data_IF_598387333668
#
_entry.id   IF_598387333668
#
_cell.length_a   1.000
_cell.length_b   1.000
_cell.length_c   1.000
_cell.angle_alpha   90.00
_cell.angle_beta   90.00
_cell.angle_gamma   90.00
#
_symmetry.space_group_name_H-M   'P 1'
#
loop_
_entity.id
_entity.type
_entity.pdbx_description
1 polymer ?
#
# COMPACT_ATOMS: atom_id res chain seq x y z
N UNK A 1 -1.90 -7.66 17.10
CA UNK A 1 -0.62 -8.32 17.35
C UNK A 1 -0.92 -9.12 17.89
N UNK A 2 -0.41 -10.37 18.05
CA UNK A 2 -0.67 -11.77 18.96
C UNK A 2 -0.45 -11.80 20.20
N UNK A 3 -1.13 -11.96 21.31
CA UNK A 3 -0.91 -11.80 22.40
C UNK A 3 0.19 -12.04 23.44
N UNK A 4 0.32 -13.64 23.00
CA UNK A 4 1.60 -14.09 23.54
C UNK A 4 3.44 -13.32 22.93
N UNK A 5 3.10 -13.18 21.23
CA UNK A 5 4.46 -12.19 21.14
C UNK A 5 4.42 -10.80 21.72
N UNK A 6 3.35 -10.30 22.03
CA UNK A 6 3.60 -9.20 22.87
C UNK A 6 4.21 -9.39 24.54
N UNK A 7 3.70 -10.07 25.27
CA UNK A 7 4.13 -10.63 26.04
C UNK A 7 5.66 -11.19 26.26
N UNK A 8 6.00 -11.90 25.47
CA UNK A 8 7.27 -12.30 25.19
C UNK A 8 8.14 -11.54 24.69
N UNK A 9 7.80 -9.96 23.97
CA UNK A 9 8.35 -9.42 23.55
C UNK A 9 8.80 -7.97 24.78
N UNK A 10 7.45 -7.91 25.86
CA UNK A 10 7.92 -6.84 27.03
C UNK A 10 9.06 -7.92 27.96
N UNK A 11 8.86 -8.93 28.13
CA UNK A 11 10.06 -9.56 28.67
C UNK A 11 10.62 -9.54 28.29
N UNK A 12 11.16 -9.94 27.35
CA UNK A 12 12.59 -10.11 26.70
C UNK A 12 13.18 -8.63 26.68
N UNK A 13 12.38 -7.35 26.46
CA UNK A 13 13.10 -6.08 26.64
C UNK A 13 13.20 -5.56 27.80
N UNK A 14 12.41 -6.17 28.91
CA UNK A 14 12.39 -6.00 30.03
C UNK A 14 14.04 -6.10 30.65
N UNK A 15 14.56 -7.52 30.35
CA UNK A 15 15.36 -8.05 30.63
C UNK A 15 16.92 -7.29 30.08
N UNK A 16 16.51 -7.29 29.12
CA UNK A 16 17.64 -6.16 28.40
C UNK A 16 18.01 -5.10 28.78
N UNK A 17 17.14 -4.74 28.90
CA UNK A 17 17.60 -3.19 29.60
C UNK A 17 17.18 -2.77 31.34
N UNK A 18 17.52 -3.97 31.56
CA UNK A 18 17.71 -4.10 33.56
C UNK A 18 18.92 -3.95 33.71
N UNK A 19 19.95 -4.13 32.82
CA UNK A 19 21.30 -3.57 33.52
C UNK A 19 21.69 -2.08 33.33
N UNK A 20 20.86 -1.35 32.50
CA UNK A 20 20.81 -0.01 32.33
C UNK A 20 19.95 0.55 33.47
N UNK A 21 18.66 0.20 32.93
CA UNK A 21 17.32 1.17 34.24
C UNK A 21 16.65 -0.13 34.92
N UNK A 22 17.59 -0.66 35.94
CA UNK A 22 16.95 -1.86 37.16
C UNK A 22 15.76 -1.79 37.74
N UNK A 23 15.60 -0.15 38.46
CA UNK A 23 14.11 0.24 38.96
C UNK A 23 13.00 0.10 38.20
N UNK A 24 13.27 0.76 36.90
CA UNK A 24 11.67 0.29 35.75
C UNK A 24 11.65 -0.71 35.44
N UNK A 25 12.69 -1.81 35.24
CA UNK A 25 12.11 -3.10 34.49
C UNK A 25 11.86 -4.09 35.92
N UNK A 26 12.57 -3.90 37.34
CA UNK A 26 12.04 -4.13 38.55
C UNK A 26 10.45 -3.82 38.66
N UNK A 27 9.96 -2.85 38.10
CA UNK A 27 8.93 -2.54 38.06
C UNK A 27 7.95 -3.44 37.20
N UNK A 28 8.31 -2.98 35.80
CA UNK A 28 7.55 -3.78 34.91
C UNK A 28 7.77 -5.20 35.22
N UNK A 29 8.68 -6.07 35.56
CA UNK A 29 8.55 -7.06 36.25
C UNK A 29 7.84 -7.32 37.00
N UNK A 30 7.20 -7.02 38.51
CA UNK A 30 5.91 -6.65 39.29
C UNK A 30 4.60 -6.50 38.85
N UNK A 31 4.82 -5.67 37.46
CA UNK A 31 3.77 -5.35 36.82
C UNK A 31 3.32 -6.74 35.83
N UNK A 32 4.37 -7.83 35.35
CA UNK A 32 3.96 -8.56 34.57
C UNK A 32 3.66 -10.09 35.52
N UNK A 33 3.50 -9.96 37.07
CA UNK A 33 3.13 -10.90 37.94
C UNK A 33 3.76 -11.87 38.15
N UNK A 34 5.50 -11.35 37.79
CA UNK A 34 6.09 -12.46 38.72
C UNK A 34 6.84 -12.37 39.75
N UNK A 35 6.70 -13.53 40.29
CA UNK A 35 6.84 -13.64 41.75
C UNK A 35 8.61 -12.88 42.64
N UNK A 36 9.27 -12.82 41.58
CA UNK A 36 10.63 -12.66 42.28
C UNK A 36 10.79 -11.43 41.81
N UNK A 37 12.07 -10.98 42.27
CA UNK A 37 13.03 -9.84 41.16
C UNK A 37 13.12 -10.04 40.04
N UNK A 38 13.41 -9.28 39.17
CA UNK A 38 14.32 -9.23 37.93
C UNK A 38 15.12 -9.91 38.26
N UNK A 39 16.58 -9.11 39.30
CA UNK A 39 17.69 -9.32 39.80
C UNK A 39 17.76 -11.01 39.75
N UNK A 40 16.80 -11.83 39.92
CA UNK A 40 17.26 -13.60 39.79
C UNK A 40 16.68 -14.39 38.68
N UNK A 41 16.55 -12.99 37.75
CA UNK A 41 16.51 -13.85 36.44
C UNK A 41 17.61 -13.89 35.42
N UNK A 42 17.47 -14.90 35.00
CA UNK A 42 18.44 -15.64 33.66
C UNK A 42 18.50 -14.57 32.67
N UNK A 43 19.46 -14.06 31.98
CA UNK A 43 19.17 -14.04 30.54
C UNK A 43 18.06 -14.90 29.65
N UNK A 44 18.03 -13.90 28.64
CA UNK A 44 16.71 -14.23 27.60
C UNK A 44 17.36 -15.40 26.94
N UNK A 45 16.77 -16.32 26.52
CA UNK A 45 17.24 -17.71 25.08
C UNK A 45 16.68 -17.29 23.79
N UNK A 46 17.19 -17.27 22.77
CA UNK A 46 17.08 -16.77 21.34
C UNK A 46 16.50 -17.64 20.64
N UNK A 47 15.70 -17.88 20.36
CA UNK A 47 14.90 -18.78 19.37
C UNK A 47 15.53 -18.61 18.20
N UNK A 48 15.33 -19.55 16.90
CA UNK A 48 15.72 -19.42 15.78
C UNK A 48 15.78 -18.00 14.72
N UNK A 49 16.63 -17.54 14.07
CA UNK A 49 16.63 -16.44 13.39
C UNK A 49 16.33 -16.82 11.71
N UNK A 50 15.65 -16.47 11.70
CA UNK A 50 14.86 -16.79 9.81
C UNK A 50 15.56 -15.44 9.25
N UNK A 51 16.54 -15.41 8.69
CA UNK A 51 17.23 -14.39 7.84
C UNK A 51 15.87 -13.39 6.29
N UNK A 52 15.48 -14.72 5.80
CA UNK A 52 14.71 -14.31 5.00
C UNK A 52 13.57 -13.78 5.17
N UNK A 53 12.50 -13.89 6.38
CA UNK A 53 11.49 -13.31 7.12
C UNK A 53 11.54 -11.93 7.14
N UNK A 54 13.47 -11.62 8.07
CA UNK A 54 14.05 -10.16 8.06
C UNK A 54 14.25 -9.38 6.99
N UNK A 55 15.05 -9.93 5.52
CA UNK A 55 14.57 -9.38 4.33
C UNK A 55 14.08 -9.23 3.91
N UNK A 56 12.41 -9.79 3.53
CA UNK A 56 11.35 -9.57 3.13
C UNK A 56 10.36 -8.90 4.12
N UNK A 57 10.95 -8.54 4.91
CA UNK A 57 10.26 -7.34 6.03
C UNK A 57 11.02 -5.74 6.26
N UNK A 58 12.45 -6.07 5.49
CA UNK A 58 13.13 -5.12 5.25
C UNK A 58 12.75 -4.67 3.37
N UNK A 59 12.88 -5.62 2.60
CA UNK A 59 11.92 -4.91 1.45
C UNK A 59 10.65 -4.43 1.53
N UNK A 60 9.72 -4.78 2.25
CA UNK A 60 8.25 -4.43 2.27
C UNK A 60 8.42 -2.93 3.24
N UNK A 61 9.41 -2.11 4.15
CA UNK A 61 9.77 -1.15 4.83
C UNK A 61 9.88 -0.26 3.68
N UNK A 62 11.06 -0.43 2.97
CA UNK A 62 11.53 0.66 1.61
C UNK A 62 10.64 0.27 0.53
N UNK A 63 9.99 -0.66 0.09
CA UNK A 63 8.91 -0.29 -0.99
C UNK A 63 7.70 0.66 -0.59
N UNK A 64 7.87 0.54 1.04
CA UNK A 64 6.59 1.67 1.53
C UNK A 64 6.77 3.06 1.74
N UNK A 65 8.13 3.17 2.14
CA UNK A 65 8.88 4.11 1.56
C UNK A 65 8.48 5.04 0.90
N UNK A 66 9.43 4.22 -0.29
CA UNK A 66 9.63 4.60 -1.85
C UNK A 66 8.42 5.28 -2.68
N UNK A 67 7.06 4.13 -1.91
CA UNK A 67 5.77 4.63 -2.29
C UNK A 67 5.00 5.84 -1.27
N UNK A 68 5.55 6.18 -0.44
CA UNK A 68 4.90 7.65 0.32
C UNK A 68 6.19 8.76 -0.55
N UNK A 69 7.40 8.14 -0.85
CA UNK A 69 7.84 9.19 -1.37
C UNK A 69 7.19 9.90 -3.07
N UNK A 70 7.27 8.87 -3.91
CA UNK A 70 6.74 8.80 -4.93
C UNK A 70 4.47 9.50 -4.88
N UNK A 71 4.39 9.48 -4.07
CA UNK A 71 2.75 9.59 -4.16
C UNK A 71 3.09 11.43 -3.61
N UNK A 72 4.28 11.88 -2.56
CA UNK A 72 4.35 12.95 -2.28
C UNK A 72 4.56 13.81 -3.80
N UNK A 73 5.21 13.43 -4.60
CA UNK A 73 5.93 13.91 -5.74
C UNK A 73 4.99 14.20 -6.40
N UNK A 74 4.06 12.74 -6.96
CA UNK A 74 2.65 13.01 -8.12
C UNK A 74 1.84 14.49 -6.85
N UNK A 75 1.83 14.45 -6.28
CA UNK A 75 0.75 15.57 -5.29
C UNK A 75 1.83 16.78 -5.70
N UNK A 76 2.33 17.33 -5.89
CA UNK A 76 3.89 18.59 -6.48
C UNK A 76 3.04 18.49 -7.60
N UNK A 77 2.84 19.71 -7.86
CA UNK A 77 2.93 20.40 -8.64
C UNK A 77 4.12 20.67 -9.80
N UNK A 78 4.08 20.30 -10.88
CA UNK A 78 5.30 19.99 -12.08
C UNK A 78 5.98 21.33 -12.00
N UNK A 79 7.26 21.50 -11.33
CA UNK A 79 7.75 22.76 -11.72
C UNK A 79 8.36 22.80 -12.74
N UNK A 80 7.51 24.54 -13.58
CA UNK A 80 7.81 24.41 -14.61
C UNK A 80 6.62 24.46 -15.98
N UNK A 81 5.42 24.10 -15.37
CA UNK A 81 4.38 24.29 -16.34
C UNK A 81 3.47 25.12 -15.70
N UNK A 82 3.17 26.50 -16.13
CA UNK A 82 2.24 27.67 -16.10
C UNK A 82 1.21 26.98 -17.14
N UNK A 83 0.38 26.03 -17.12
CA UNK A 83 -0.50 25.74 -17.47
C UNK A 83 -2.01 24.98 -16.64
N UNK A 84 -2.88 25.38 -16.21
CA UNK A 84 -4.10 25.57 -15.62
C UNK A 84 -4.23 24.65 -14.04
N UNK A 85 -4.70 25.64 -13.66
CA UNK A 85 -4.95 25.66 -12.26
C UNK A 85 -6.14 24.57 -11.65
N UNK A 86 -5.90 23.70 -12.32
CA UNK A 86 -6.49 22.11 -11.46
C UNK A 86 -5.74 21.71 -10.31
N UNK A 87 -6.46 21.77 -9.03
CA UNK A 87 -5.92 20.87 -8.16
C UNK A 87 -5.65 19.96 -8.59
N UNK A 88 -4.35 18.88 -8.25
CA UNK A 88 -3.55 17.85 -8.41
C UNK A 88 -4.47 17.50 -7.53
N UNK A 89 -5.66 16.24 -7.98
CA UNK A 89 -6.42 15.54 -7.28
C UNK A 89 -5.58 14.50 -7.09
N UNK A 90 -6.06 14.11 -5.65
CA UNK A 90 -5.13 12.75 -4.74
C UNK A 90 -5.57 11.35 -5.81
N UNK A 91 -4.54 10.77 -6.07
CA UNK A 91 -4.29 9.40 -6.76
C UNK A 91 -5.27 8.42 -5.79
N UNK A 92 -6.28 7.83 -6.72
CA UNK A 92 -7.72 6.99 -6.30
C UNK A 92 -6.46 5.29 -6.37
N UNK A 93 -5.96 4.81 -7.16
CA UNK A 93 -5.25 3.64 -7.50
C UNK A 93 -4.23 3.51 -8.12
N UNK A 94 -3.03 2.38 -7.45
CA UNK A 94 -2.11 2.30 -7.42
C UNK A 94 -1.64 0.92 -8.39
N UNK A 95 -0.92 0.93 -9.58
CA UNK A 95 -0.38 -0.57 -9.72
C UNK A 95 0.94 -0.59 -9.73
N UNK A 96 0.95 -1.58 -8.60
CA UNK A 96 2.72 -1.92 -8.67
C UNK A 96 2.90 -2.93 -9.42
N UNK A 97 3.92 -2.71 -10.56
CA UNK A 97 4.89 -3.59 -11.20
C UNK A 97 6.45 -4.74 -10.63
N UNK A 98 6.01 -5.60 -10.38
CA UNK A 98 7.26 -6.42 -10.02
C UNK A 98 7.76 -7.49 -11.37
N UNK A 99 8.95 -7.54 -11.24
CA UNK A 99 9.70 -8.19 -12.29
C UNK A 99 9.95 -9.64 -11.86
N UNK A 100 9.95 -10.78 -12.08
CA UNK A 100 10.39 -12.56 -11.66
C UNK A 100 11.91 -12.62 -12.20
N UNK A 101 12.04 -11.25 -13.05
CA UNK A 101 13.42 -11.68 -13.69
C UNK A 101 14.32 -10.40 -13.96
N UNK A 102 15.62 -10.49 -13.44
CA UNK A 102 16.08 -9.56 -14.13
C UNK A 102 16.16 -8.90 -15.84
N UNK A 103 15.60 -7.88 -16.31
CA UNK A 103 15.99 -7.52 -17.50
C UNK A 103 17.05 -8.27 -18.25
N UNK A 104 16.67 -8.19 -19.79
CA UNK A 104 18.51 -9.25 -20.26
C UNK A 104 19.62 -8.47 -20.19
N UNK A 105 19.59 -7.08 -20.36
CA UNK A 105 20.69 -6.37 -20.31
C UNK A 105 21.63 -6.47 -18.82
N UNK A 106 20.44 -6.40 -17.39
CA UNK A 106 20.51 -6.38 -16.34
C UNK A 106 21.27 -7.78 -15.92
N UNK A 107 20.54 -8.81 -16.26
CA UNK A 107 21.10 -10.23 -15.92
C UNK A 107 22.22 -10.64 -16.41
N UNK A 108 22.52 -10.01 -17.68
CA UNK A 108 24.00 -10.31 -18.35
C UNK A 108 25.34 -9.10 -17.81
N UNK A 109 24.79 -7.69 -17.36
CA UNK A 109 25.84 -7.25 -16.29
C UNK A 109 26.17 -7.60 -15.08
N UNK A 110 24.42 -8.45 -14.18
CA UNK A 110 24.95 -8.86 -12.83
C UNK A 110 25.51 -9.90 -12.83
N UNK A 111 25.73 -11.27 -14.02
CA UNK A 111 26.30 -12.37 -14.22
C UNK A 111 28.31 -11.87 -14.73
N UNK A 112 28.42 -11.15 -15.09
CA UNK A 112 29.54 -10.48 -15.21
C UNK A 112 30.00 -9.87 -13.77
N UNK A 113 29.62 -9.25 -13.51
CA UNK A 113 29.66 -9.35 -11.74
C UNK A 113 29.88 -10.52 -10.70
N UNK A 114 29.40 -11.08 -11.04
CA UNK A 114 29.21 -12.09 -10.18
C UNK A 114 30.78 -12.78 -10.82
N UNK A 115 30.56 -13.04 -11.72
CA UNK A 115 31.70 -14.11 -12.46
C UNK A 115 33.33 -13.49 -12.01
N UNK A 116 32.95 -11.92 -11.84
CA UNK A 116 34.31 -11.06 -11.42
C UNK A 116 34.23 -11.02 -9.78
N UNK A 117 33.23 -11.34 -9.00
CA UNK A 117 33.50 -11.30 -7.67
C UNK A 117 33.48 -12.85 -7.34
N UNK A 118 32.94 -13.93 -8.04
CA UNK A 118 33.40 -15.19 -7.61
C UNK A 118 35.24 -15.23 -8.05
N UNK A 119 35.72 -15.10 -8.90
CA UNK A 119 37.37 -15.01 -10.11
C UNK A 119 37.76 -14.32 -8.74
N UNK A 120 37.66 -13.22 -7.96
CA UNK A 120 38.49 -12.41 -7.24
C UNK A 120 38.29 -12.84 -5.71
N UNK A 121 37.98 -13.94 -5.63
CA UNK A 121 37.80 -13.84 -3.42
C UNK A 121 36.78 -13.07 -3.12
N UNK A 122 35.60 -12.47 -3.76
CA UNK A 122 34.64 -11.36 -3.34
C UNK A 122 35.06 -10.06 -3.56
N UNK A 123 36.43 -9.49 -4.32
CA UNK A 123 36.49 -8.68 -4.51
C UNK A 123 36.05 -8.08 -5.86
N UNK A 124 35.04 -7.08 -6.47
CA UNK A 124 34.77 -6.68 -7.97
C UNK A 124 35.68 -5.70 -7.96
N UNK A 125 36.26 -5.44 -9.40
CA UNK A 125 37.57 -4.93 -10.23
C UNK A 125 37.03 -3.72 -9.90
N UNK A 126 37.89 -2.76 -10.84
CA UNK A 126 37.35 -1.33 -10.67
C UNK A 126 36.41 -0.72 -11.90
N UNK A 127 35.88 0.32 -11.63
CA UNK A 127 34.75 0.51 -12.65
C UNK A 127 34.98 0.81 -13.65
N UNK A 128 36.31 1.19 -14.38
CA UNK A 128 36.78 0.99 -15.58
C UNK A 128 36.73 -0.22 -15.88
N UNK A 129 37.21 -1.03 -15.23
CA UNK A 129 37.87 -2.70 -15.77
C UNK A 129 36.63 -2.92 -16.19
N UNK A 130 34.84 -2.92 -15.20
CA UNK A 130 34.10 -3.31 -15.55
C UNK A 130 33.15 -2.11 -16.76
N UNK A 131 33.34 -1.22 -17.34
CA UNK A 131 32.81 -0.58 -18.15
C UNK A 131 33.35 -0.71 -19.12
N UNK A 132 34.70 -1.45 -18.98
CA UNK A 132 35.70 -2.20 -20.31
C UNK A 132 34.72 -3.23 -20.86
N UNK A 133 34.61 -4.18 -19.89
CA UNK A 133 33.93 -5.52 -20.37
C UNK A 133 32.65 -4.99 -20.89
N UNK A 134 32.37 -4.75 -20.19
CA UNK A 134 30.28 -4.51 -20.29
C UNK A 134 30.48 -3.83 -21.79
N UNK A 135 31.27 -2.78 -21.79
CA UNK A 135 31.60 -2.18 -23.50
C UNK A 135 31.16 -3.04 -24.19
N UNK A 136 32.43 -3.86 -24.52
CA UNK A 136 32.49 -4.93 -25.31
C UNK A 136 31.37 -6.33 -25.67
N UNK A 137 30.70 -6.10 -24.82
CA UNK A 137 29.41 -6.99 -25.51
C UNK A 137 28.22 -6.43 -26.17
N UNK A 138 27.92 -7.10 -27.48
CA UNK A 138 27.10 -6.09 -28.07
C UNK A 138 25.95 -6.02 -27.62
N UNK A 139 25.57 -6.86 -26.80
CA UNK A 139 23.85 -6.67 -26.05
C UNK A 139 23.06 -5.81 -25.37
N UNK A 140 24.81 -5.03 -24.79
CA UNK A 140 24.29 -3.93 -24.12
C UNK A 140 24.68 -2.50 -24.77
N UNK A 141 24.79 -2.59 -26.19
CA UNK A 141 25.27 -1.24 -26.79
C UNK A 141 24.15 -0.30 -26.36
N UNK A 142 22.95 -0.85 -26.50
CA UNK A 142 22.13 0.17 -26.17
C UNK A 142 21.24 0.71 -25.18
N UNK A 143 21.85 0.12 -23.75
CA UNK A 143 22.07 0.41 -22.75
C UNK A 143 23.34 1.13 -21.82
N UNK A 144 24.25 1.15 -22.10
CA UNK A 144 25.66 1.55 -21.89
C UNK A 144 25.19 2.62 -21.36
N UNK A 145 24.38 3.83 -21.19
CA UNK A 145 24.13 5.03 -20.43
C UNK A 145 23.24 4.62 -19.02
N UNK A 146 22.75 3.43 -19.19
CA UNK A 146 21.95 2.37 -17.71
C UNK A 146 23.11 1.37 -16.78
N UNK A 147 23.97 1.20 -18.05
CA UNK A 147 24.87 0.08 -16.86
C UNK A 147 25.57 0.20 -15.83
N UNK A 148 26.44 1.50 -16.79
CA UNK A 148 27.22 1.75 -14.88
C UNK A 148 26.70 2.58 -13.75
N UNK A 149 24.99 3.08 -14.09
CA UNK A 149 24.21 4.04 -12.48
C UNK A 149 24.18 2.33 -12.06
N UNK A 150 24.01 1.11 -13.07
CA UNK A 150 23.17 -0.04 -12.16
C UNK A 150 24.29 -0.98 -11.76
N UNK A 151 25.44 -0.77 -12.16
CA UNK A 151 26.82 -1.29 -11.52
C UNK A 151 27.08 -0.49 -10.29
N UNK A 152 27.12 0.68 -10.12
CA UNK A 152 27.34 1.29 -9.16
C UNK A 152 26.43 1.35 -7.67
N UNK A 153 24.93 1.10 -7.95
CA UNK A 153 24.03 0.59 -7.13
C UNK A 153 24.24 -0.52 -6.51
N UNK A 154 24.75 -1.66 -7.45
CA UNK A 154 24.72 -2.74 -6.70
C UNK A 154 25.82 -2.68 -6.13
N UNK A 155 27.31 -2.19 -6.28
CA UNK A 155 28.01 -1.94 -5.39
C UNK A 155 27.69 -1.36 -4.01
N UNK A 156 27.04 -0.48 -4.09
CA UNK A 156 26.52 0.41 -3.37
C UNK A 156 25.76 -0.81 -2.19
N UNK A 157 24.80 -1.57 -2.69
CA UNK A 157 24.29 -2.33 -1.92
C UNK A 157 24.77 -3.99 -1.68
N UNK A 158 25.74 -4.16 -2.59
CA UNK A 158 26.82 -5.09 -1.85
C UNK A 158 27.52 -5.26 -0.27
N UNK A 159 28.06 -3.69 -0.54
CA UNK A 159 28.70 -2.97 0.98
C UNK A 159 28.12 -3.19 1.87
N UNK A 160 26.38 -2.62 1.81
CA UNK A 160 26.00 -2.52 2.87
C UNK A 160 25.00 -3.89 3.27
N UNK A 161 24.64 -5.10 2.62
CA UNK A 161 23.64 -5.87 2.73
C UNK A 161 24.34 -7.24 2.40
N UNK A 162 25.66 -7.31 1.69
CA UNK A 162 26.46 -8.57 1.36
C UNK A 162 26.10 -9.23 0.13
N UNK A 163 26.86 -9.97 -0.13
CA UNK A 163 26.72 -10.97 -1.70
C UNK A 163 25.41 -11.56 -2.63
N UNK A 164 24.27 -11.38 -1.30
CA UNK A 164 23.09 -11.92 -1.72
C UNK A 164 22.41 -10.94 -2.23
N UNK A 165 22.97 -10.04 -3.07
CA UNK A 165 22.38 -9.15 -4.07
C UNK A 165 22.87 -9.56 -5.81
N UNK A 166 24.00 -10.19 -5.53
CA UNK A 166 24.30 -10.83 -6.37
C UNK A 166 23.77 -12.02 -7.03
N UNK A 167 22.53 -12.62 -5.96
CA UNK A 167 21.51 -13.68 -6.70
C UNK A 167 20.99 -13.18 -7.68
N UNK A 168 20.58 -14.21 -8.87
CA UNK A 168 19.87 -13.45 -9.98
C UNK A 168 18.64 -13.99 -9.76
N UNK A 169 18.16 -14.25 -8.77
CA UNK A 169 16.57 -13.96 -7.90
C UNK A 169 16.56 -14.36 -6.41
N UNK A 170 15.76 -13.37 -5.79
CA UNK A 170 15.57 -13.03 -4.39
C UNK A 170 15.15 -14.49 -3.76
N UNK A 171 14.93 -14.36 -2.58
CA UNK A 171 15.07 -15.56 -1.71
C UNK A 171 13.46 -15.26 -1.13
N UNK A 172 13.23 -14.73 -1.82
CA UNK A 172 11.52 -14.59 -1.29
C UNK A 172 10.71 -14.27 -2.36
N UNK A 173 9.01 -14.50 -2.01
CA UNK A 173 8.54 -13.93 -3.34
C UNK A 173 7.81 -12.89 -3.00
N UNK A 174 8.21 -11.55 -4.24
CA UNK A 174 8.30 -10.37 -3.88
C UNK A 174 6.74 -10.45 -4.06
N UNK A 175 6.23 -11.17 -5.09
CA UNK A 175 4.42 -10.37 -5.28
C UNK A 175 3.89 -11.06 -4.02
N UNK A 176 4.03 -12.07 -3.57
CA UNK A 176 3.17 -12.63 -2.08
C UNK A 176 3.50 -11.68 -1.09
N UNK A 177 4.85 -11.03 -0.65
CA UNK A 177 5.21 -10.14 0.27
C UNK A 177 4.46 -9.02 -0.08
N UNK A 178 4.39 -8.77 -0.85
CA UNK A 178 3.33 -7.23 -1.12
C UNK A 178 2.04 -7.66 -0.96
N UNK A 179 1.42 -8.62 -1.55
CA UNK A 179 0.16 -8.99 -1.20
C UNK A 179 -0.29 -9.63 0.02
N UNK A 180 0.25 -10.05 0.98
CA UNK A 180 -0.14 -10.45 2.51
C UNK A 180 0.01 -9.19 3.21
N UNK A 181 0.72 -8.14 2.92
CA UNK A 181 0.57 -6.49 3.04
C UNK A 181 -0.27 -5.40 2.49
N UNK A 182 -1.11 -5.85 1.35
CA UNK A 182 -1.58 -4.89 0.31
C UNK A 182 -2.70 -3.83 1.38
N UNK A 183 -3.08 -4.79 2.02
CA UNK A 183 -4.39 -4.03 3.26
C UNK A 183 -3.81 -2.38 4.14
N UNK A 184 -2.42 -2.93 4.75
CA UNK A 184 -1.53 -2.02 5.50
C UNK A 184 -1.07 -1.04 4.04
N UNK A 185 -0.65 -1.15 3.15
CA UNK A 185 -0.17 -0.47 1.88
C UNK A 185 -1.43 0.21 1.57
N UNK A 186 -2.22 0.30 1.66
CA UNK A 186 -3.37 0.83 0.89
C UNK A 186 -3.81 1.87 1.95
N UNK A 187 -4.04 1.29 3.41
CA UNK A 187 -4.62 1.99 4.33
C UNK A 187 -3.47 3.04 4.65
N UNK A 188 -2.58 2.87 4.63
CA UNK A 188 -0.97 3.84 5.14
C UNK A 188 -0.65 4.60 3.75
N UNK A 189 -0.98 4.56 2.20
CA UNK A 189 -1.17 5.32 1.37
C UNK A 189 -2.26 6.02 1.14
N UNK A 190 -3.44 5.90 2.18
CA UNK A 190 -4.64 6.23 2.11
C UNK A 190 -5.39 6.59 0.57
N UNK A 191 -5.04 5.41 -0.07
CA UNK A 191 -5.43 5.22 -1.39
C UNK A 191 -6.63 3.89 -1.56
N UNK A 192 -7.11 4.10 -2.18
CA UNK A 192 -8.97 3.02 -2.63
C UNK A 192 -8.51 1.57 -2.73
N UNK A 193 -7.62 1.25 -3.55
CA UNK A 193 -7.24 -0.29 -4.18
C UNK A 193 -5.49 0.10 -4.83
N UNK A 194 -5.00 -0.88 -4.74
CA UNK A 194 -3.54 -1.48 -5.12
C UNK A 194 -3.40 -2.65 -5.90
N UNK A 195 -3.49 -2.40 -7.02
CA UNK A 195 -3.56 -3.59 -7.79
C UNK A 195 -1.78 -4.40 -7.94
N UNK A 196 -1.21 -5.55 -8.09
CA UNK A 196 0.02 -6.03 -7.79
C UNK A 196 0.09 -6.79 -9.22
N UNK A 197 0.60 -6.39 -10.30
CA UNK A 197 0.73 -6.78 -11.31
C UNK A 197 2.35 -7.28 -11.64
N UNK A 198 2.61 -8.71 -12.16
CA UNK A 198 3.70 -8.59 -12.94
C UNK A 198 4.11 -7.92 -14.07
N UNK A 199 5.51 -7.40 -14.11
CA UNK A 199 6.01 -6.20 -15.48
C UNK A 199 5.93 -6.60 -16.22
N UNK A 200 5.55 -8.11 -17.08
CA UNK A 200 5.33 -8.43 -18.08
C UNK A 200 4.15 -7.65 -18.58
N UNK A 201 3.07 -7.51 -18.28
CA UNK A 201 1.76 -7.27 -18.03
C UNK A 201 1.93 -5.29 -18.02
N UNK A 202 3.05 -4.84 -17.90
CA UNK A 202 3.59 -3.93 -18.24
C UNK A 202 3.95 -2.72 -19.30
N UNK A 203 3.18 -1.22 -19.95
CA UNK A 203 4.23 -0.99 -20.74
C UNK A 203 5.65 -1.01 -20.48
N UNK A 204 6.28 -0.75 -22.19
CA UNK A 204 7.29 -1.05 -22.55
C UNK A 204 8.99 -0.71 -21.26
N UNK A 205 8.28 0.94 -21.10
CA UNK A 205 9.43 1.59 -20.01
C UNK A 205 9.50 0.64 -18.89
N UNK A 206 8.52 0.33 -18.36
CA UNK A 206 8.50 -0.16 -17.12
C UNK A 206 8.69 -1.69 -16.90
N UNK A 207 8.68 -2.53 -18.42
CA UNK A 207 9.23 -3.63 -18.33
C UNK A 207 10.66 -3.77 -18.58
N UNK A 208 11.03 -2.64 -19.09
CA UNK A 208 12.74 -2.85 -19.35
C UNK A 208 13.55 -2.21 -18.30
N UNK A 209 12.80 -1.29 -17.13
CA UNK A 209 13.30 -0.99 -16.23
C UNK A 209 13.38 -1.18 -14.63
N UNK A 210 12.17 -2.26 -14.91
CA UNK A 210 11.45 -2.93 -13.32
C UNK A 210 12.86 -4.29 -13.62
N UNK A 211 12.99 -4.14 -12.22
CA UNK A 211 13.71 -5.11 -11.38
C UNK A 211 13.62 -5.63 -10.01
N UNK A 212 13.67 -6.74 -9.61
CA UNK A 212 13.75 -7.82 -8.61
C UNK A 212 14.22 -7.04 -7.32
N UNK A 213 12.78 -6.78 -6.77
CA UNK A 213 13.85 -5.85 -5.19
C UNK A 213 13.38 -4.19 -5.55
N UNK A 214 13.13 -3.74 -6.81
CA UNK A 214 12.75 -2.41 -6.71
C UNK A 214 11.88 -2.75 -7.87
N UNK A 215 10.77 -2.64 -7.49
CA UNK A 215 9.42 -2.61 -7.85
C UNK A 215 9.25 -1.36 -8.60
N UNK A 216 8.71 -1.15 -9.73
CA UNK A 216 7.81 0.29 -10.01
C UNK A 216 6.25 0.17 -10.46
N UNK A 217 6.08 1.27 -9.47
CA UNK A 217 4.79 1.94 -9.78
C UNK A 217 3.95 3.13 -10.26
N UNK A 218 2.75 3.21 -10.80
CA UNK A 218 1.84 4.02 -11.36
C UNK A 218 0.87 4.36 -10.57
N UNK A 219 0.71 5.92 -9.90
CA UNK A 219 -0.94 6.11 -9.94
C UNK A 219 -1.54 6.63 -10.68
N UNK A 220 -3.07 6.46 -10.65
CA UNK A 220 -3.90 6.73 -11.80
C UNK A 220 -5.67 7.10 -10.63
N UNK A 221 -5.41 7.76 -11.25
CA UNK A 221 -7.30 8.32 -11.08
C UNK A 221 -8.19 7.86 -11.67
N UNK A 222 -8.69 6.61 -11.17
CA UNK A 222 -10.14 6.45 -11.88
C UNK A 222 -11.41 7.38 -11.80
N UNK A 223 -11.99 7.12 -13.06
CA UNK A 223 -13.20 8.41 -12.84
C UNK A 223 -14.47 7.65 -12.27
N UNK A 224 -14.99 8.81 -11.70
CA UNK A 224 -16.13 8.69 -10.77
C UNK A 224 -16.66 9.43 -11.01
N UNK A 225 -18.28 9.46 -10.63
CA UNK A 225 -19.18 10.26 -10.32
C UNK A 225 -19.86 11.04 -8.56
N UNK A 226 -20.01 12.21 -8.78
CA UNK A 226 -20.16 12.69 -7.51
C UNK A 226 -20.81 12.60 -6.84
N UNK A 227 -21.22 11.74 -5.27
CA UNK A 227 -22.66 11.66 -4.98
C UNK A 227 -22.73 12.18 -3.41
N UNK A 228 -23.77 12.71 -2.99
CA UNK A 228 -23.62 13.30 -1.62
C UNK A 228 -24.26 12.20 -0.92
N UNK A 229 -23.70 12.10 0.07
CA UNK A 229 -23.81 11.26 1.41
C UNK A 229 -24.53 12.07 2.50
N UNK A 230 -25.84 11.83 2.42
CA UNK A 230 -26.50 13.15 3.58
C UNK A 230 -26.82 11.83 4.72
N UNK A 231 -26.38 12.42 6.12
CA UNK A 231 -27.19 11.72 7.31
C UNK A 231 -28.33 12.48 8.24
N UNK A 232 -29.43 12.28 7.39
CA UNK A 232 -30.48 12.53 8.11
C UNK A 232 -30.46 12.47 9.66
N UNK A 233 -30.15 11.67 10.92
CA UNK A 233 -30.29 11.37 12.39
C UNK A 233 -30.25 12.42 12.32
N UNK A 234 -31.20 13.15 13.95
CA UNK A 234 -30.72 13.89 14.87
C UNK A 234 -29.95 13.62 15.76
N UNK A 235 -29.17 14.68 16.25
CA UNK A 235 -28.68 15.06 16.96
C UNK A 235 -27.44 13.84 16.98
N UNK A 236 -26.77 13.48 16.07
CA UNK A 236 -25.12 12.76 15.60
C UNK A 236 -24.50 14.08 15.14
N UNK A 237 -23.11 13.65 15.15
CA UNK A 237 -21.44 14.54 14.58
C UNK A 237 -21.48 13.90 13.37
N UNK A 238 -22.39 13.34 12.63
CA UNK A 238 -22.61 13.37 11.03
C UNK A 238 -22.62 14.15 9.67
N UNK A 239 -21.83 14.79 9.66
CA UNK A 239 -22.36 15.63 8.19
C UNK A 239 -22.46 15.38 6.91
N UNK A 240 -23.32 15.65 6.30
CA UNK A 240 -23.34 15.80 4.75
C UNK A 240 -21.69 15.61 3.69
N UNK A 241 -21.51 14.46 2.93
CA UNK A 241 -20.15 14.78 2.37
C UNK A 241 -19.85 14.37 1.12
N UNK A 242 -19.44 14.85 0.02
CA UNK A 242 -19.74 14.53 -1.27
C UNK A 242 -18.45 13.55 -1.34
N UNK A 243 -18.59 11.59 -2.00
CA UNK A 243 -17.96 11.18 -2.18
C UNK A 243 -17.82 10.30 -3.69
N UNK A 244 -16.40 10.46 -4.17
CA UNK A 244 -16.61 9.70 -6.08
C UNK A 244 -17.19 8.58 -5.60
N UNK A 245 -18.28 8.02 -6.16
CA UNK A 245 -18.54 6.66 -6.56
C UNK A 245 -18.24 6.53 -7.76
N UNK A 246 -17.47 5.11 -8.21
CA UNK A 246 -16.73 4.33 -8.90
C UNK A 246 -16.95 2.95 -9.62
N UNK A 247 -16.85 2.46 -11.14
CA UNK A 247 -17.65 1.40 -11.51
C UNK A 247 -16.95 0.21 -10.84
N UNK A 248 -17.98 -0.77 -10.49
CA UNK A 248 -17.81 -1.68 -9.32
C UNK A 248 -17.30 -1.44 -8.27
N UNK A 249 -17.80 -0.18 -7.75
CA UNK A 249 -17.92 -0.02 -5.97
C UNK A 249 -18.99 -1.13 -5.52
N UNK A 250 -18.71 -1.79 -4.36
CA UNK A 250 -19.40 -2.25 -2.89
C UNK A 250 -19.85 -1.33 -1.98
N UNK A 251 -21.11 -1.94 -1.30
CA UNK A 251 -21.15 -0.68 -0.25
C UNK A 251 -20.05 -0.62 0.72
N UNK A 252 -19.55 -1.56 1.21
CA UNK A 252 -17.99 -1.44 2.07
C UNK A 252 -17.54 -0.52 1.42
N UNK A 253 -17.08 -0.75 0.11
CA UNK A 253 -16.06 0.72 -0.55
C UNK A 253 -16.48 2.14 -0.09
N UNK A 254 -17.66 2.07 -0.50
CA UNK A 254 -18.13 3.90 0.14
C UNK A 254 -18.12 3.72 1.13
N UNK A 255 -18.60 3.37 2.10
CA UNK A 255 -18.42 3.23 3.97
C UNK A 255 -17.21 3.40 4.22
N UNK A 256 -15.49 2.45 3.53
CA UNK A 256 -14.48 2.92 3.75
C UNK A 256 -14.20 4.57 3.11
N UNK A 257 -14.47 5.07 2.08
CA UNK A 257 -14.30 6.25 1.80
C UNK A 257 -14.90 7.30 2.72
N UNK A 258 -16.46 7.14 3.26
CA UNK A 258 -17.26 7.31 4.10
C UNK A 258 -16.20 7.75 5.35
N UNK A 259 -15.77 6.45 5.82
CA UNK A 259 -15.05 6.93 7.29
C UNK A 259 -13.79 7.24 7.47
N UNK A 260 -13.20 7.84 6.09
CA UNK A 260 -11.67 8.25 5.80
C UNK A 260 -11.88 9.85 5.91
N UNK A 261 -13.61 9.97 5.18
CA UNK A 261 -13.91 11.62 5.85
C UNK A 261 -14.02 11.60 6.90
N UNK A 262 -14.97 10.60 7.42
CA UNK A 262 -15.58 11.05 8.67
C UNK A 262 -15.08 10.30 9.74
N UNK A 263 -13.69 10.27 10.67
CA UNK A 263 -12.90 9.33 11.14
C UNK A 263 -13.73 9.51 12.41
N UNK A 264 -15.20 9.81 12.72
CA UNK A 264 -16.19 9.64 13.73
C UNK A 264 -16.51 8.27 13.64
N UNK A 265 -16.82 7.39 12.49
CA UNK A 265 -17.16 6.38 12.33
C UNK A 265 -15.65 5.18 12.25
N UNK A 266 -16.57 4.57 13.15
CA UNK A 266 -15.35 3.01 13.61
C UNK A 266 -15.53 1.89 13.14
N UNK A 267 -16.65 1.86 13.05
CA UNK A 267 -17.16 0.31 12.60
C UNK A 267 -17.56 0.55 10.90
N UNK A 268 -17.42 -1.02 9.97
CA UNK A 268 -18.43 -0.75 8.87
C UNK A 268 -19.66 -0.97 9.23
N UNK A 269 -20.14 -1.86 10.35
CA UNK A 269 -21.07 -3.05 10.38
C UNK A 269 -22.18 -1.72 11.03
N UNK A 270 -21.97 -0.83 11.43
CA UNK A 270 -22.46 0.40 11.71
C UNK A 270 -23.58 1.18 10.99
N UNK A 271 -22.54 1.66 9.87
CA UNK A 271 -23.37 1.97 8.48
C UNK A 271 -24.12 1.25 7.92
N UNK A 272 -25.67 2.12 7.71
CA UNK A 272 -26.26 1.26 6.47
C UNK A 272 -26.20 2.38 5.71
N UNK A 273 -26.31 1.75 4.55
CA UNK A 273 -26.86 2.61 3.30
C UNK A 273 -27.93 2.62 2.79
N UNK A 274 -28.93 3.96 2.20
CA UNK A 274 -30.04 3.71 2.00
C UNK A 274 -30.41 4.27 0.75
N UNK A 275 -30.91 4.44 -0.53
CA UNK A 275 -31.26 5.12 -1.15
C UNK A 275 -32.84 5.56 -0.87
N UNK A 276 -33.36 6.79 -1.84
CA UNK A 276 -34.30 7.08 -2.00
C UNK A 276 -35.25 6.38 -3.11
N UNK A 277 -36.43 6.17 -2.39
CA UNK A 277 -37.49 5.14 -3.09
C UNK A 277 -37.67 6.09 -4.69
N UNK A 278 -37.64 7.39 -4.53
CA UNK A 278 -37.81 8.44 -5.88
C UNK A 278 -36.48 9.16 -5.78
N UNK A 279 -34.90 8.80 -6.37
CA UNK A 279 -34.47 9.57 -6.63
C UNK A 279 -34.12 11.45 -7.14
N UNK A 280 -35.41 11.57 -7.76
CA UNK A 280 -35.21 13.12 -8.00
C UNK A 280 -36.21 13.94 -7.31
N UNK A 281 -37.25 13.24 -6.74
CA UNK A 281 -38.59 14.16 -5.65
C UNK A 281 -37.51 13.91 -4.22
N UNK A 282 -36.98 12.83 -3.99
CA UNK A 282 -36.85 12.29 -2.49
C UNK A 282 -36.41 13.13 -1.61
N UNK A 283 -34.60 13.83 -2.46
CA UNK A 283 -33.54 14.43 -2.24
C UNK A 283 -34.09 15.67 -1.63
N UNK A 284 -35.22 16.32 -2.22
CA UNK A 284 -36.09 17.76 -2.22
C UNK A 284 -36.92 18.06 -1.01
N UNK A 285 -37.52 17.08 -0.79
CA UNK A 285 -38.35 17.27 0.64
C UNK A 285 -38.03 16.98 1.28
N UNK A 286 -38.33 17.78 2.58
CA UNK A 286 -37.88 18.19 3.89
C UNK A 286 -38.40 16.87 4.46
N UNK A 287 -37.24 16.59 5.61
CA UNK A 287 -36.88 15.71 6.12
C UNK A 287 -37.54 15.86 7.66
N UNK A 288 -38.29 14.33 7.70
CA UNK A 288 -39.13 14.56 8.80
C UNK A 288 -38.35 13.70 10.00
N UNK A 289 -38.23 14.66 11.15
CA UNK A 289 -37.61 13.93 12.16
C UNK A 289 -38.39 12.57 12.77
N UNK A 290 -37.46 11.81 13.08
CA UNK A 290 -37.92 10.15 13.73
C UNK A 290 -38.21 9.67 12.63
N UNK A 291 -38.48 9.82 11.41
CA UNK A 291 -39.18 8.59 10.13
C UNK A 291 -37.37 8.63 9.25
N UNK A 292 -36.75 8.51 9.94
CA UNK A 292 -35.75 8.10 9.21
C UNK A 292 -35.78 7.02 7.80
N UNK A 293 -36.60 5.73 7.85
CA UNK A 293 -36.73 5.31 7.02
C UNK A 293 -37.68 5.37 5.62
N UNK A 294 -38.83 6.65 6.36
CA UNK A 294 -39.82 6.70 5.06
C UNK A 294 -39.41 7.10 3.89
N UNK A 295 -39.86 6.27 2.76
CA UNK A 295 -39.33 6.94 1.50
C UNK A 295 -38.31 6.58 1.28
N UNK A 296 -37.84 5.44 1.84
CA UNK A 296 -35.81 4.92 1.55
C UNK A 296 -35.85 3.71 1.54
N UNK A 297 -35.17 3.23 0.86
CA UNK A 297 -34.83 1.56 0.49
C UNK A 297 -33.97 1.03 1.17
N UNK A 298 -33.21 0.29 1.85
CA UNK A 298 -32.14 0.13 2.64
C UNK A 298 -31.32 -0.36 0.86
N UNK A 299 -29.69 -0.49 0.67
CA UNK A 299 -28.81 -0.94 -0.34
C UNK A 299 -28.48 -2.04 0.49
N UNK A 300 -28.91 -3.15 0.02
CA UNK A 300 -27.79 -4.67 -0.42
C UNK A 300 -26.61 -4.64 0.21
N UNK A 301 -25.74 -5.35 1.10
CA UNK A 301 -24.40 -5.40 1.10
C UNK A 301 -23.86 -6.18 -0.08
N UNK A 302 -24.77 -6.89 -0.90
CA UNK A 302 -23.91 -7.57 -2.55
C UNK A 302 -24.54 -6.56 -3.52
N UNK A 303 -24.97 -5.80 -3.36
CA UNK A 303 -25.24 -4.35 -4.62
C UNK A 303 -23.87 -4.14 -4.69
N UNK A 304 -24.04 -3.79 -6.55
CA UNK A 304 -23.12 -3.37 -7.57
C UNK A 304 -23.52 -2.04 -7.62
N UNK A 305 -22.81 -0.86 -7.48
CA UNK A 305 -22.79 0.03 -8.55
C UNK A 305 -21.67 0.88 -9.88
N UNK A 306 -22.50 0.66 -10.85
CA UNK A 306 -22.40 0.92 -11.94
C UNK A 306 -22.51 2.29 -11.93
N UNK A 307 -21.17 2.83 -13.07
CA UNK A 307 -21.38 4.23 -13.11
C UNK A 307 -21.66 4.71 -14.56
N UNK A 308 -22.01 5.24 -14.60
CA UNK A 308 -22.38 6.17 -16.60
C UNK A 308 -21.92 7.14 -16.22
N UNK A 309 -20.74 7.31 -17.22
CA UNK A 309 -19.46 8.74 -17.11
C UNK A 309 -19.96 9.41 -17.70
N UNK A 310 -21.01 9.37 -19.03
CA UNK A 310 -21.59 9.94 -20.00
C UNK A 310 -22.62 10.82 -19.80
N UNK A 311 -23.42 10.02 -18.60
CA UNK A 311 -25.01 10.31 -18.04
C UNK A 311 -24.52 11.02 -16.96
N UNK A 312 -23.56 11.03 -16.10
CA UNK A 312 -23.23 11.10 -14.77
C UNK A 312 -24.36 10.65 -14.11
N UNK A 313 -24.64 9.36 -14.21
CA UNK A 313 -25.97 8.64 -13.44
C UNK A 313 -24.96 7.42 -12.74
N UNK A 314 -25.76 6.49 -12.28
CA UNK A 314 -25.37 5.73 -10.65
C UNK A 314 -26.54 4.95 -10.62
N UNK A 315 -25.80 3.99 -11.66
CA UNK A 315 -27.48 2.76 -11.46
C UNK A 315 -26.75 1.92 -10.13
N UNK A 316 -27.80 0.93 -9.37
CA UNK A 316 -27.44 -0.17 -8.33
C UNK A 316 -27.94 -0.84 -9.77
N UNK A 317 -26.77 -2.22 -9.34
CA UNK A 317 -27.52 -3.55 -9.73
C UNK A 317 -27.65 -4.47 -8.36
N UNK A 318 -28.75 -5.05 -8.35
CA UNK A 318 -29.32 -5.68 -7.07
C UNK A 318 -29.93 -6.84 -8.04
N UNK A 319 -29.40 -8.61 -7.70
CA UNK A 319 -30.31 -9.74 -8.20
C UNK A 319 -30.76 -9.06 -10.30
N UNK A 320 -29.44 -8.40 -10.33
CA UNK A 320 -30.13 -8.42 -12.32
C UNK A 320 -30.91 -7.26 -12.61
N UNK A 321 -31.20 -6.61 -11.51
CA UNK A 321 -32.35 -5.46 -11.38
C UNK A 321 -31.52 -4.16 -11.48
N UNK A 322 -31.40 -2.94 -12.61
CA UNK A 322 -30.75 -2.09 -12.36
C UNK A 322 -31.82 -0.90 -11.74
N UNK A 323 -31.54 0.00 -10.85
CA UNK A 323 -32.30 0.89 -10.50
C UNK A 323 -31.10 2.20 -9.76
N UNK A 324 -31.80 3.39 -11.03
CA UNK A 324 -31.33 4.53 -10.49
C UNK A 324 -31.60 5.52 -9.16
N UNK A 325 -30.32 5.50 -8.95
CA UNK A 325 -29.95 5.89 -7.16
C UNK A 325 -30.36 7.52 -6.69
N UNK A 326 -29.90 7.95 -8.64
CA UNK A 326 -29.67 9.75 -8.76
C UNK A 326 -28.18 10.13 -7.75
N UNK A 327 -28.35 11.44 -7.54
CA UNK A 327 -27.25 12.57 -6.92
C UNK A 327 -26.67 12.19 -5.27
N UNK A 328 -27.68 11.52 -4.65
CA UNK A 328 -28.22 11.20 -3.32
C UNK A 328 -27.80 10.45 -2.62
N UNK A 329 -26.99 9.68 -1.50
CA UNK A 329 -26.97 8.54 -1.07
C UNK A 329 -27.43 8.79 0.53
N UNK A 330 -28.48 8.11 1.17
CA UNK A 330 -28.39 8.28 3.00
C UNK A 330 -27.29 7.68 3.66
N UNK A 331 -26.76 7.97 4.47
CA UNK A 331 -26.07 6.79 5.69
C UNK A 331 -26.76 7.26 7.24
N UNK A 332 -26.40 6.28 7.83
CA UNK A 332 -27.44 6.09 9.08
C UNK A 332 -26.20 5.15 9.91
N UNK A 333 -25.80 6.16 10.93
CA UNK A 333 -25.08 5.25 11.68
C UNK A 333 -25.82 4.62 12.97
N UNK A 334 -25.51 3.62 13.45
CA UNK A 334 -25.96 2.62 14.50
C UNK A 334 -25.12 2.36 15.90
#
# INVERSE_FOLDING_TARGET
>A
MHRELVFRFIEVQTLLLAPFCPHLCEHIWTLLGKPDSIMNASWPVAGPVNEVLIHSSQYLMEVTHDLRLRLKNYMMPAKGKKTDKQPLQKPSHCTIYVAKNYPPWQHTTLSVLRKHFEANNGKLPDNKVIASELGSMPELKKYMKKVMPFVAMIKENLEKMGPRILDLQLEFDEKAVLMENIVYLTNSLELEHIEVKFASEAEDKIREDCCPGKPLNVFRIEPGVSVSLVNPQPSNGHFSTKIEIRQGDNCDSIIRRLMKMNRGIKDLSKVKLMRFDDPLLGPRRVPVLGKEYTEKTPISEHAVFNVDLMSKKIHLTENGIRVDIGDTIIYLVH
#
